data_IF_583039990075
#
_entry.id   IF_583039990075
#
_cell.length_a   1.000
_cell.length_b   1.000
_cell.length_c   1.000
_cell.angle_alpha   90.00
_cell.angle_beta   90.00
_cell.angle_gamma   90.00
#
_symmetry.space_group_name_H-M   'P 1'
#
loop_
_entity.id
_entity.type
_entity.pdbx_description
1 polymer ?
#
# COMPACT_ATOMS: atom_id res chain seq x y z
N UNK A 1 -6.81 8.63 -25.49
CA UNK A 1 -7.08 7.03 -25.13
C UNK A 1 -6.80 6.86 -23.81
N UNK A 2 -6.98 6.87 -22.36
CA UNK A 2 -6.18 6.36 -21.03
C UNK A 2 -6.15 4.56 -21.43
N UNK A 3 -4.43 5.01 -21.30
CA UNK A 3 -3.44 3.27 -21.43
C UNK A 3 -4.14 2.77 -20.04
N UNK A 4 -5.05 1.74 -20.06
CA UNK A 4 -5.33 0.15 -18.95
C UNK A 4 -4.02 0.33 -18.66
N UNK A 5 -3.69 0.95 -17.57
CA UNK A 5 -2.70 0.21 -16.56
C UNK A 5 -3.23 -1.08 -16.02
N UNK A 6 -2.58 -2.46 -16.32
CA UNK A 6 -3.10 -3.35 -15.98
C UNK A 6 -3.16 -3.46 -14.32
N UNK A 7 -3.86 -3.32 -13.57
CA UNK A 7 -3.79 -2.91 -12.03
C UNK A 7 -4.40 -4.63 -11.51
N UNK A 8 -4.05 -4.73 -10.51
CA UNK A 8 -4.54 -5.75 -9.65
C UNK A 8 -4.74 -4.84 -8.12
N UNK A 9 -5.93 -5.93 -7.59
CA UNK A 9 -6.81 -5.83 -6.17
C UNK A 9 -6.09 -6.60 -5.29
N UNK A 10 -6.17 -6.31 -4.49
CA UNK A 10 -5.37 -7.34 -3.12
C UNK A 10 -5.83 -6.83 -1.87
N UNK A 11 -6.18 -7.92 -1.05
CA UNK A 11 -6.84 -7.50 0.04
C UNK A 11 -5.69 -8.41 1.19
N UNK A 12 -4.81 -7.63 1.85
CA UNK A 12 -3.78 -7.84 2.89
C UNK A 12 -4.62 -7.70 4.49
N UNK A 13 -4.73 -8.90 4.73
CA UNK A 13 -5.25 -9.62 6.20
C UNK A 13 -4.02 -9.08 7.68
N UNK A 14 -3.89 -8.06 8.53
CA UNK A 14 -2.78 -8.00 9.36
C UNK A 14 -3.29 -8.54 10.80
N UNK A 15 -2.43 -9.21 10.97
CA UNK A 15 -3.13 -9.28 13.34
C UNK A 15 -1.58 -8.27 13.63
N UNK A 16 -1.82 -7.44 14.78
CA UNK A 16 -1.03 -6.36 15.30
C UNK A 16 -1.05 -7.16 16.55
N UNK A 17 0.02 -6.88 17.52
CA UNK A 17 0.26 -7.72 19.00
C UNK A 17 -0.65 -6.57 19.77
N UNK A 18 -1.35 -5.81 19.74
CA UNK A 18 -2.52 -4.75 20.32
C UNK A 18 -3.62 -3.85 19.31
N UNK A 19 -4.46 -3.61 19.82
CA UNK A 19 -5.63 -2.96 19.43
C UNK A 19 -4.95 -1.26 19.23
N UNK A 20 -4.08 -0.85 19.58
CA UNK A 20 -3.79 0.49 19.48
C UNK A 20 -2.74 0.32 18.54
N UNK A 21 -1.73 -0.82 18.58
CA UNK A 21 -0.96 -0.73 16.88
C UNK A 21 -1.86 -1.31 16.01
N UNK A 22 -2.96 -2.13 15.72
CA UNK A 22 -3.71 -2.48 14.86
C UNK A 22 -4.24 -0.89 14.05
N UNK A 23 -4.61 0.02 15.44
CA UNK A 23 -5.34 1.06 15.27
C UNK A 23 -4.31 2.25 14.04
N UNK A 24 -2.77 1.97 14.97
CA UNK A 24 -1.91 3.31 14.58
C UNK A 24 -1.50 2.59 13.04
N UNK A 25 -1.47 1.57 12.94
CA UNK A 25 -1.01 0.66 11.25
C UNK A 25 -2.13 1.24 10.47
N UNK A 26 -3.49 0.90 10.56
CA UNK A 26 -4.64 1.81 9.81
C UNK A 26 -4.62 3.13 9.72
N UNK A 27 -4.41 3.78 10.51
CA UNK A 27 -4.04 5.52 10.64
C UNK A 27 -2.90 5.74 9.32
N UNK A 28 -1.99 5.02 9.93
CA UNK A 28 -1.11 5.15 8.37
C UNK A 28 -0.90 4.87 7.18
N UNK A 29 -1.94 3.53 6.95
CA UNK A 29 -2.06 2.51 6.37
C UNK A 29 -2.85 3.28 4.97
N UNK A 30 -3.76 4.00 5.73
CA UNK A 30 -5.08 4.16 4.86
C UNK A 30 -4.83 5.81 4.27
N UNK A 31 -3.46 6.50 4.26
CA UNK A 31 -3.04 7.60 3.27
C UNK A 31 -1.92 6.99 2.44
N UNK A 32 -2.28 5.67 2.15
CA UNK A 32 -0.80 4.94 0.93
C UNK A 32 -2.37 5.62 -0.61
N UNK A 33 -1.84 5.90 -1.84
CA UNK A 33 -2.13 6.01 -2.68
C UNK A 33 -3.02 5.07 -3.21
N UNK A 34 -2.32 3.65 -3.22
CA UNK A 34 -2.85 2.36 -3.67
C UNK A 34 -3.92 1.86 -2.79
N UNK A 35 -3.98 2.15 -1.56
CA UNK A 35 -5.05 1.95 -0.81
C UNK A 35 -6.57 2.51 -1.55
N UNK A 36 -7.74 1.71 -1.41
CA UNK A 36 -9.27 1.84 -1.65
C UNK A 36 -9.64 2.37 -0.59
N UNK A 37 -9.47 1.06 0.46
CA UNK A 37 -9.74 1.40 2.00
C UNK A 37 -8.94 0.18 2.97
N UNK A 38 -9.30 1.49 3.96
CA UNK A 38 -8.19 0.75 5.41
C UNK A 38 -9.03 0.42 6.85
N UNK A 39 -9.43 -0.85 7.11
CA UNK A 39 -9.71 -0.61 9.02
C UNK A 39 -8.98 -1.61 9.74
N UNK A 40 -9.46 -1.19 11.07
CA UNK A 40 -8.91 -1.99 12.07
C UNK A 40 -9.95 -2.16 13.15
N UNK A 41 -9.97 -3.49 13.38
CA UNK A 41 -10.92 -4.03 14.42
C UNK A 41 -10.17 -4.42 15.72
N UNK A 42 -10.25 -4.36 16.86
CA UNK A 42 -9.40 -5.03 17.47
C UNK A 42 -7.72 -4.93 17.35
N UNK A 43 -7.36 -5.96 17.43
CA UNK A 43 -5.59 -6.46 16.91
C UNK A 43 -6.26 -6.78 15.40
N UNK A 44 -7.04 -6.82 14.60
CA UNK A 44 -7.00 -7.31 13.64
C UNK A 44 -6.74 -6.01 12.41
N UNK A 45 -6.38 -6.33 11.23
CA UNK A 45 -6.21 -4.74 9.94
C UNK A 45 -6.86 -5.27 9.17
N UNK A 46 -7.77 -4.65 7.83
CA UNK A 46 -8.22 -5.21 6.75
C UNK A 46 -7.51 -4.13 5.86
N UNK A 47 -6.55 -4.16 5.21
CA UNK A 47 -6.15 -3.36 3.66
C UNK A 47 -6.97 -4.02 2.49
N UNK A 48 -7.53 -2.74 2.00
CA UNK A 48 -7.83 -3.58 0.22
C UNK A 48 -6.87 -2.07 -0.59
N UNK A 49 -6.63 -3.47 -1.67
CA UNK A 49 -5.18 -2.35 -1.99
C UNK A 49 -5.73 -2.48 -3.62
N UNK A 50 -5.57 -0.97 -4.38
CA UNK A 50 -5.63 -1.26 -6.00
C UNK A 50 -4.58 -0.51 -6.59
N UNK A 51 -3.24 -1.26 -7.12
CA UNK A 51 -2.33 -0.89 -7.70
C UNK A 51 -1.75 -1.64 -8.81
N UNK A 52 -1.05 -0.84 -9.21
CA UNK A 52 -0.71 -1.44 -10.94
C UNK A 52 0.02 -3.08 -10.42
N UNK A 53 -0.17 -3.44 -12.04
CA UNK A 53 0.35 -4.95 -11.23
C UNK A 53 2.17 -5.30 -11.86
N UNK A 54 2.94 -4.52 -12.09
CA UNK A 54 4.59 -4.27 -11.97
C UNK A 54 4.99 -4.27 -10.10
N UNK A 55 3.46 -3.68 -9.32
CA UNK A 55 3.74 -3.74 -7.86
C UNK A 55 3.02 -4.83 -7.12
N UNK A 56 2.87 -5.83 -7.76
CA UNK A 56 2.34 -7.15 -6.88
C UNK A 56 3.77 -7.93 -5.97
N UNK A 57 5.11 -7.32 -6.60
CA UNK A 57 6.40 -8.05 -5.90
C UNK A 57 5.74 -7.09 -4.45
N UNK A 58 5.45 -5.92 -4.13
CA UNK A 58 5.60 -4.90 -3.02
C UNK A 58 4.56 -5.15 -2.11
N UNK A 59 3.51 -5.65 -2.64
CA UNK A 59 2.36 -6.21 -1.60
C UNK A 59 2.73 -7.35 -0.99
N UNK A 60 3.29 -8.23 -1.78
CA UNK A 60 3.56 -10.05 -1.46
C UNK A 60 4.61 -9.65 -0.37
N UNK A 61 5.50 -8.53 0.02
CA UNK A 61 6.70 -8.66 0.96
C UNK A 61 5.99 -8.68 2.04
N UNK A 62 5.12 -7.59 2.61
CA UNK A 62 4.50 -7.81 3.98
C UNK A 62 3.76 -8.78 4.18
N UNK A 63 3.27 -9.89 3.30
CA UNK A 63 2.83 -10.99 3.61
C UNK A 63 3.60 -12.44 4.06
N UNK A 64 4.60 -11.87 3.14
CA UNK A 64 5.81 -12.81 3.74
C UNK A 64 6.81 -12.61 5.00
N UNK A 65 6.85 -10.89 5.83
CA UNK A 65 7.37 -10.14 6.39
C UNK A 65 6.56 -8.99 7.37
N UNK A 66 5.80 -9.67 7.92
CA UNK A 66 4.34 -8.92 8.69
C UNK A 66 5.37 -7.84 9.51
N UNK A 67 6.45 -8.14 10.22
CA UNK A 67 7.34 -7.48 10.62
C UNK A 67 8.08 -5.98 10.29
N UNK A 68 7.94 -5.93 8.96
CA UNK A 68 8.08 -4.73 8.31
C UNK A 68 7.01 -3.49 8.69
N UNK A 69 5.87 -4.32 8.90
CA UNK A 69 4.72 -3.38 8.89
C UNK A 69 4.17 -3.32 10.11
N UNK A 70 4.90 -3.63 11.76
CA UNK A 70 4.55 -4.01 12.63
C UNK A 70 3.38 -4.93 13.10
N UNK A 71 3.29 -5.34 12.25
CA UNK A 71 2.23 -6.93 12.71
C UNK A 71 3.08 -8.12 12.84
N UNK A 72 2.26 -8.94 13.81
CA UNK A 72 2.41 -10.36 14.46
C UNK A 72 2.64 -11.24 13.29
N UNK A 73 1.19 -11.36 12.46
CA UNK A 73 0.70 -11.86 10.98
C UNK A 73 0.49 -11.21 10.24
N UNK A 74 0.46 -11.84 8.57
CA UNK A 74 -0.50 -11.24 7.52
C UNK A 74 -0.54 -12.19 6.63
N UNK A 75 -1.54 -12.00 6.27
CA UNK A 75 -2.44 -12.96 4.84
C UNK A 75 -2.38 -11.75 3.61
N UNK A 76 -2.54 -12.50 2.34
CA UNK A 76 -3.24 -11.70 1.25
C UNK A 76 -3.85 -12.55 0.66
N UNK A 77 -4.66 -12.13 -0.08
CA UNK A 77 -5.06 -12.60 -0.77
C UNK A 77 -5.42 -11.88 -2.56
N UNK A 78 -5.04 -12.00 -3.64
CA UNK A 78 -5.38 -11.54 -5.16
C UNK A 78 -7.05 -11.21 -5.30
N UNK A 79 -8.06 -10.41 -5.42
CA UNK A 79 -9.27 -10.43 -5.80
C UNK A 79 -9.54 -9.81 -7.24
N UNK A 80 -10.55 -10.49 -7.50
CA UNK A 80 -11.01 -9.37 -8.93
C UNK A 80 -12.53 -8.57 -8.57
N UNK A 81 -11.66 -7.68 -8.11
CA UNK A 81 -12.57 -6.42 -7.73
C UNK A 81 -12.88 -5.28 -9.03
N UNK A 82 -13.65 -5.17 -9.97
CA UNK A 82 -13.72 -4.62 -11.09
C UNK A 82 -14.05 -3.14 -10.54
N UNK A 83 -14.66 -2.69 -9.61
CA UNK A 83 -15.06 -1.88 -9.16
C UNK A 83 -14.68 -1.09 -8.17
N UNK A 84 -13.20 -1.43 -7.75
CA UNK A 84 -12.47 -1.25 -6.50
C UNK A 84 -11.59 0.06 -7.15
N UNK A 85 -11.55 1.25 -6.38
CA UNK A 85 -10.79 2.05 -7.12
C UNK A 85 -9.69 2.92 -5.37
N UNK A 86 -8.89 3.12 -6.02
CA UNK A 86 -7.72 3.95 -5.17
C UNK A 86 -7.42 5.11 -5.76
N UNK A 87 -6.95 6.12 -4.63
CA UNK A 87 -6.40 7.52 -5.15
C UNK A 87 -5.55 7.39 -6.08
N UNK A 88 -4.66 6.30 -6.61
CA UNK A 88 -3.75 6.12 -7.76
C UNK A 88 -4.59 5.72 -9.03
N UNK A 89 -5.27 4.46 -8.39
CA UNK A 89 -6.20 4.34 -9.77
C UNK A 89 -7.42 5.35 -10.48
N UNK A 90 -7.74 6.12 -9.60
CA UNK A 90 -8.35 7.56 -10.14
C UNK A 90 -7.59 9.00 -10.98
N UNK A 91 -6.20 8.59 -11.04
CA UNK A 91 -5.44 9.38 -11.07
C UNK A 91 -5.99 10.89 -10.03
N UNK A 92 -5.99 10.49 -9.40
CA UNK A 92 -6.30 11.82 -7.69
C UNK A 92 -5.03 12.10 -7.38
N UNK A 93 -4.04 11.03 -7.21
CA UNK A 93 -2.25 11.27 -6.57
C UNK A 93 -1.88 12.48 -7.50
N UNK A 94 -1.28 13.08 -6.40
CA UNK A 94 -0.03 14.52 -6.83
C UNK A 94 1.23 14.20 -6.13
N UNK A 95 2.43 14.20 -6.84
CA UNK A 95 3.89 13.89 -6.35
C UNK A 95 4.02 15.09 -5.84
N UNK A 96 3.82 15.44 -5.14
CA UNK A 96 3.72 16.89 -4.08
C UNK A 96 4.34 16.51 -2.75
N UNK A 97 4.51 16.03 -1.78
CA UNK A 97 5.20 15.44 -0.66
C UNK A 97 6.68 15.03 -0.66
N UNK A 98 7.44 15.49 0.14
CA UNK A 98 8.33 15.73 0.31
C UNK A 98 8.67 14.06 0.72
N UNK A 99 8.05 13.30 2.14
CA UNK A 99 7.88 12.02 2.51
C UNK A 99 6.81 12.02 2.10
N UNK A 100 6.40 10.35 1.83
CA UNK A 100 5.32 9.61 1.64
C UNK A 100 4.74 9.59 2.74
N UNK A 101 3.27 9.33 2.76
CA UNK A 101 2.37 9.28 3.78
C UNK A 101 2.50 8.48 4.88
N UNK A 102 2.83 7.18 4.12
CA UNK A 102 3.31 6.22 5.36
C UNK A 102 4.67 6.74 6.55
N UNK A 103 5.29 7.75 5.74
CA UNK A 103 6.36 7.98 6.54
C UNK A 103 7.91 7.23 6.25
N UNK A 104 7.82 6.46 5.27
CA UNK A 104 8.95 5.73 4.92
C UNK A 104 9.89 6.42 4.02
N UNK A 105 11.25 6.75 4.21
CA UNK A 105 12.61 7.47 3.33
C UNK A 105 12.67 6.52 2.64
N UNK A 106 11.78 6.86 0.97
CA UNK A 106 12.16 5.98 -0.36
C UNK A 106 13.81 6.10 -1.29
N UNK A 107 14.31 7.52 -0.69
CA UNK A 107 15.64 8.18 -1.05
C UNK A 107 16.34 6.46 -0.38
N UNK A 108 16.49 5.83 0.78
CA UNK A 108 17.25 5.02 1.37
C UNK A 108 16.73 3.80 0.82
N UNK A 109 16.08 3.36 0.01
CA UNK A 109 15.30 2.48 -0.35
C UNK A 109 16.01 1.71 -1.26
N UNK A 110 17.00 0.45 -1.14
CA UNK A 110 17.21 -0.20 -1.97
C UNK A 110 17.01 -0.73 -3.20
N UNK A 111 15.32 -0.73 -3.10
CA UNK A 111 14.51 -0.81 -4.14
C UNK A 111 13.78 0.20 -4.74
N UNK A 112 14.12 1.20 -4.50
CA UNK A 112 13.68 2.47 -5.71
C UNK A 112 14.83 2.97 -6.44
N UNK A 113 14.04 3.06 -7.62
CA UNK A 113 14.71 3.38 -9.52
C UNK A 113 15.13 1.79 -9.69
N UNK A 114 15.07 1.01 -8.83
CA UNK A 114 15.61 -0.72 -9.63
C UNK A 114 13.98 -1.30 -9.98
N UNK A 115 13.40 -1.82 -8.82
CA UNK A 115 12.15 -1.97 -8.75
C UNK A 115 11.33 -1.28 -8.28
N UNK A 116 11.46 -0.26 -7.92
CA UNK A 116 10.24 1.16 -7.01
C UNK A 116 10.15 1.90 -8.14
N UNK A 117 9.20 2.88 -8.76
CA UNK A 117 9.17 4.34 -9.06
C UNK A 117 9.13 5.12 -7.82
N UNK A 118 9.14 4.85 -6.75
CA UNK A 118 8.49 5.42 -5.40
C UNK A 118 6.88 5.54 -5.07
N UNK A 119 7.03 6.47 -4.14
CA UNK A 119 5.29 6.51 -3.72
C UNK A 119 4.88 7.51 -4.95
N UNK A 120 3.63 7.63 -5.51
CA UNK A 120 3.12 8.65 -6.30
C UNK A 120 2.82 9.57 -5.59
N UNK A 121 2.47 9.62 -4.07
CA UNK A 121 2.29 11.14 -3.69
C UNK A 121 3.50 11.67 -3.34
N UNK A 122 4.90 11.38 -3.68
CA UNK A 122 6.27 11.88 -3.65
C UNK A 122 6.40 12.56 -4.40
N UNK A 123 7.39 14.00 -4.48
CA UNK A 123 7.86 14.40 -4.95
C UNK A 123 8.73 13.47 -6.11
N UNK A 124 9.52 12.84 -5.21
CA UNK A 124 10.36 11.97 -5.98
C UNK A 124 10.13 10.40 -6.56
N UNK A 125 8.53 10.44 -6.99
CA UNK A 125 8.04 9.40 -7.85
C UNK A 125 8.40 9.83 -9.22
N UNK A 126 8.88 8.27 -10.05
CA UNK A 126 9.69 8.30 -11.18
C UNK A 126 8.98 7.73 -12.19
N UNK A 127 7.41 7.66 -13.12
CA UNK A 127 6.67 7.26 -13.29
C UNK A 127 7.09 6.47 -14.64
#
# INVERSE_FOLDING_TARGET
MAQTTDRLCAVLLGLAATPEAAAEHARISARCPYVASYLAEKCMTIGVYVLPENKRWWIEIPAQHPELLGLVRASLAFMDFPDAESAWSRGDTRPELVQPPCGSDCSHCPQYQTRCAGCPASQFYRA
#
